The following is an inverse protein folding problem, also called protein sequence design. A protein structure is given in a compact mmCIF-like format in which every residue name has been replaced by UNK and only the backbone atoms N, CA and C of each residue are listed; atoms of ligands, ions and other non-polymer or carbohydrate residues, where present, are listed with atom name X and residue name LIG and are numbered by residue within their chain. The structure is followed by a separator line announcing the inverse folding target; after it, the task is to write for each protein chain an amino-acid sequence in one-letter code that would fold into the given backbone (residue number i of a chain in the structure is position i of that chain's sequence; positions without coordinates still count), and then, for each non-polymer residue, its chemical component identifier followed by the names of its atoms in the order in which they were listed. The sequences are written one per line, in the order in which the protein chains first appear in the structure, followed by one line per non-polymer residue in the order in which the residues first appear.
data_IF_924312825523
#
_entry.id   IF_924312825523
#
_cell.length_a   1.000
_cell.length_b   1.000
_cell.length_c   1.000
_cell.angle_alpha   90.00
_cell.angle_beta   90.00
_cell.angle_gamma   90.00
#
_symmetry.space_group_name_H-M   'P 1'
#
loop_
_entity.id
_entity.type
_entity.pdbx_description
1 polymer ?
#
# COMPACT_ATOMS: atom_id res chain seq x y z
N UNK A 1 -23.83 -1.47 -22.67
CA UNK A 1 -22.73 -0.97 -22.61
C UNK A 1 -21.90 -1.06 -20.64
N UNK A 2 -21.09 -2.35 -21.89
CA UNK A 2 -20.68 -2.63 -20.40
C UNK A 2 -19.16 -1.84 -19.79
N UNK A 3 -19.78 -1.33 -18.67
CA UNK A 3 -18.16 -0.43 -18.25
C UNK A 3 -17.41 -1.40 -17.56
N UNK A 4 -16.24 -1.60 -18.13
CA UNK A 4 -15.42 -3.17 -17.38
C UNK A 4 -14.43 -1.95 -16.63
N UNK A 5 -14.42 -1.98 -15.68
CA UNK A 5 -13.60 -1.53 -14.56
C UNK A 5 -12.65 -2.47 -14.01
N UNK A 6 -11.26 -2.21 -14.00
CA UNK A 6 -10.47 -3.12 -13.87
C UNK A 6 -9.44 -2.56 -12.57
N UNK A 7 -9.35 -3.61 -11.61
CA UNK A 7 -9.12 -3.61 -10.06
C UNK A 7 -7.65 -3.84 -9.92
N UNK A 8 -6.56 -3.46 -9.37
CA UNK A 8 -5.35 -3.73 -9.02
C UNK A 8 -4.71 -3.62 -8.21
N UNK A 9 -4.13 -4.13 -7.51
CA UNK A 9 -3.49 -4.14 -6.27
C UNK A 9 -2.07 -4.48 -6.39
N UNK A 10 -1.12 -3.80 -6.84
CA UNK A 10 0.44 -4.44 -7.41
C UNK A 10 0.90 -3.05 -7.07
N UNK A 11 2.16 -3.66 -7.71
CA UNK A 11 3.41 -2.54 -7.84
C UNK A 11 3.60 -1.49 -9.41
N UNK A 12 4.16 -0.47 -9.03
CA UNK A 12 3.99 0.40 -10.00
C UNK A 12 3.77 0.46 -11.49
N UNK A 13 5.13 -0.20 -11.77
CA UNK A 13 5.51 -0.73 -12.96
C UNK A 13 4.90 -1.78 -13.92
N UNK A 14 3.85 -2.35 -13.06
CA UNK A 14 2.67 -3.07 -13.93
C UNK A 14 1.66 -2.40 -13.96
N UNK A 15 0.85 -1.30 -13.23
CA UNK A 15 0.08 -0.36 -13.15
C UNK A 15 -0.03 0.71 -14.26
N UNK A 16 1.59 0.62 -14.19
CA UNK A 16 1.68 1.50 -15.82
C UNK A 16 1.52 0.91 -16.89
N UNK A 17 2.01 -0.06 -17.08
CA UNK A 17 2.06 -1.40 -18.83
C UNK A 17 0.22 -1.79 -18.39
N UNK A 18 -0.75 -1.79 -17.09
CA UNK A 18 -2.15 -1.99 -17.39
C UNK A 18 -2.67 -1.21 -17.93
N UNK A 19 -2.24 0.54 -17.29
CA UNK A 19 -2.87 1.74 -17.92
C UNK A 19 -2.62 1.91 -18.96
N UNK A 20 -1.70 1.69 -19.70
CA UNK A 20 -1.61 1.69 -20.84
C UNK A 20 -2.43 1.22 -22.39
N UNK A 21 -2.57 -0.21 -21.63
CA UNK A 21 -3.48 -0.99 -22.26
C UNK A 21 -4.86 -0.35 -21.92
N UNK A 22 -5.66 -0.28 -20.86
CA UNK A 22 -6.48 0.23 -20.76
C UNK A 22 -7.09 1.31 -21.31
N UNK A 23 -6.05 2.31 -21.43
CA UNK A 23 -6.71 4.15 -22.22
C UNK A 23 -6.56 3.92 -23.25
N UNK A 24 -5.92 2.27 -24.49
CA UNK A 24 -5.97 1.48 -25.26
C UNK A 24 -7.48 1.31 -25.98
N UNK A 25 -8.05 0.90 -24.59
CA UNK A 25 -9.34 0.25 -24.88
C UNK A 25 -10.49 1.14 -24.08
N UNK A 26 -10.27 2.19 -23.93
CA UNK A 26 -11.26 3.47 -23.19
C UNK A 26 -11.69 2.43 -21.90
N UNK A 27 -11.12 1.61 -21.12
CA UNK A 27 -11.21 1.18 -19.62
C UNK A 27 -10.99 1.88 -18.80
N UNK A 28 -11.69 1.70 -17.59
CA UNK A 28 -11.37 2.49 -16.25
C UNK A 28 -10.40 1.27 -15.61
N UNK A 29 -9.22 2.28 -15.17
CA UNK A 29 -8.42 1.61 -14.13
C UNK A 29 -8.22 2.34 -12.58
N UNK A 30 -8.50 1.35 -11.36
CA UNK A 30 -8.30 1.66 -10.14
C UNK A 30 -7.14 1.16 -9.80
N UNK A 31 -6.27 2.12 -9.04
CA UNK A 31 -5.01 0.82 -8.87
C UNK A 31 -4.51 0.99 -7.49
N UNK A 32 -4.67 0.15 -5.98
CA UNK A 32 -3.65 0.73 -5.03
C UNK A 32 -2.32 0.11 -5.44
N UNK A 33 -1.50 1.34 -4.85
CA UNK A 33 -0.19 1.23 -4.93
C UNK A 33 0.42 1.06 -3.48
N UNK A 34 0.86 0.19 -3.15
CA UNK A 34 1.43 0.17 -1.97
C UNK A 34 1.86 1.15 -1.05
N UNK A 35 1.99 1.24 0.33
CA UNK A 35 2.61 2.64 0.75
C UNK A 35 3.33 2.28 2.00
N UNK A 36 4.26 2.95 2.17
CA UNK A 36 5.22 3.21 2.92
C UNK A 36 5.00 4.51 4.16
N UNK A 37 4.57 4.37 4.97
CA UNK A 37 3.78 4.79 5.97
C UNK A 37 5.03 4.82 7.08
N UNK A 38 4.73 6.45 7.71
CA UNK A 38 6.04 6.88 8.80
C UNK A 38 5.32 6.61 10.31
N UNK A 39 6.00 6.04 11.04
CA UNK A 39 5.76 5.88 12.84
C UNK A 39 6.06 7.27 13.47
N UNK A 40 5.60 7.89 14.35
CA UNK A 40 5.58 8.98 14.96
C UNK A 40 5.73 8.50 16.69
N UNK A 41 6.40 8.90 17.21
CA UNK A 41 6.41 8.60 18.53
C UNK A 41 6.97 9.93 19.49
N UNK A 42 6.29 10.43 20.15
CA UNK A 42 6.25 11.23 21.08
C UNK A 42 7.17 10.85 22.33
N UNK A 43 7.77 12.01 23.19
CA UNK A 43 8.20 11.67 24.96
C UNK A 43 7.29 11.32 25.65
N UNK A 44 6.04 11.63 25.09
CA UNK A 44 5.39 11.46 26.37
C UNK A 44 4.60 10.28 26.59
N UNK A 45 4.71 9.23 25.28
CA UNK A 45 4.26 7.87 25.14
C UNK A 45 4.39 6.70 26.00
N UNK A 46 3.70 5.44 25.82
CA UNK A 46 4.23 4.55 27.09
C UNK A 46 5.02 4.01 25.90
N UNK A 47 6.22 3.92 26.22
CA UNK A 47 7.47 3.02 25.17
C UNK A 47 6.97 1.54 25.03
N UNK A 48 6.13 0.72 25.91
CA UNK A 48 6.27 -0.59 26.02
C UNK A 48 4.94 -0.44 24.89
N UNK A 49 4.09 0.03 24.43
CA UNK A 49 2.85 -0.04 23.50
C UNK A 49 3.44 0.35 22.15
N UNK A 50 4.27 1.91 22.29
CA UNK A 50 4.97 2.07 21.08
C UNK A 50 5.88 1.16 20.39
N UNK A 51 6.65 0.00 21.31
CA UNK A 51 7.46 -0.70 20.42
C UNK A 51 6.62 -2.35 20.14
N UNK A 52 5.90 -2.30 20.69
CA UNK A 52 4.54 -3.55 20.64
C UNK A 52 4.18 -3.06 19.03
N UNK A 53 3.36 -1.89 19.40
CA UNK A 53 2.70 -1.30 18.02
C UNK A 53 3.48 -1.47 16.52
N UNK A 54 5.31 -1.03 17.02
CA UNK A 54 5.66 -0.81 15.50
C UNK A 54 5.98 -2.36 14.72
N UNK A 55 6.36 -2.88 16.13
CA UNK A 55 6.60 -4.44 15.58
C UNK A 55 5.27 -5.25 15.01
N UNK A 56 4.00 -4.67 15.65
CA UNK A 56 3.08 -5.31 15.08
C UNK A 56 2.69 -4.71 13.61
N UNK A 57 3.15 -3.40 13.70
CA UNK A 57 2.82 -2.52 11.88
C UNK A 57 4.07 -3.00 11.01
N UNK A 58 5.08 -3.01 11.67
CA UNK A 58 5.98 -3.84 10.88
C UNK A 58 6.38 -5.26 10.07
N UNK A 59 6.01 -5.61 11.04
CA UNK A 59 5.90 -7.21 10.68
C UNK A 59 4.73 -8.62 10.84
N UNK A 60 3.50 -7.75 10.67
CA UNK A 60 2.18 -8.33 10.06
C UNK A 60 2.03 -9.05 9.15
N UNK A 61 1.70 -10.09 9.13
CA UNK A 61 1.32 -10.61 7.73
C UNK A 61 2.69 -10.85 6.97
N UNK A 62 3.43 -11.41 8.07
CA UNK A 62 5.32 -11.28 7.18
C UNK A 62 6.01 -9.83 6.82
N UNK A 63 4.85 -8.89 6.90
CA UNK A 63 6.02 -7.45 6.35
C UNK A 63 4.59 -7.31 4.65
N UNK A 64 3.78 -8.39 4.62
CA UNK A 64 2.76 -8.69 3.64
C UNK A 64 1.89 -7.47 3.52
N UNK A 65 1.79 -6.49 3.93
CA UNK A 65 0.48 -5.92 4.05
C UNK A 65 0.80 -4.42 2.78
N UNK A 66 -0.86 -4.02 2.40
CA UNK A 66 -0.42 -2.70 1.95
C UNK A 66 0.10 -1.24 1.85
N UNK A 67 -0.07 -1.27 3.25
CA UNK A 67 0.87 0.59 4.06
C UNK A 67 1.68 -0.40 5.19
N UNK A 68 2.98 -0.65 4.94
CA UNK A 68 4.22 -0.96 6.23
C UNK A 68 4.62 0.40 6.39
N UNK A 69 5.23 -0.02 8.22
CA UNK A 69 5.99 1.24 8.71
C UNK A 69 7.47 1.14 7.97
N UNK A 70 8.25 2.21 8.01
CA UNK A 70 9.50 2.02 7.43
C UNK A 70 10.38 2.06 8.60
N UNK A 71 11.20 1.32 8.82
CA UNK A 71 12.41 1.14 9.25
C UNK A 71 13.79 1.45 9.26
N UNK A 72 13.70 1.47 7.99
CA UNK A 72 15.05 2.04 7.04
C UNK A 72 16.50 2.89 6.99
#
# INVERSE_FOLDING_TARGET
MIHHILYITYHTLYTLSIGKLAGANLAHVTSELGGKAALIVFPDCNLDQAVNGAAFATFIASGMVHVQIDTS
#
